data_IF_195148438115
#
_entry.id   IF_195148438115
#
_cell.length_a   1.000
_cell.length_b   1.000
_cell.length_c   1.000
_cell.angle_alpha   90.00
_cell.angle_beta   90.00
_cell.angle_gamma   90.00
#
_symmetry.space_group_name_H-M   'P 1'
#
loop_
_entity.id
_entity.type
_entity.pdbx_description
1 polymer ?
#
# COMPACT_ATOMS: atom_id res chain seq x y z
N UNK A 1 -6.59 10.19 22.49
CA UNK A 1 -6.32 9.47 21.37
C UNK A 1 -6.21 10.98 20.34
N UNK A 2 -4.70 10.77 19.76
CA UNK A 2 -4.22 11.95 18.50
C UNK A 2 -4.51 11.84 17.37
N UNK A 3 -5.73 12.37 16.82
CA UNK A 3 -6.04 12.98 15.09
C UNK A 3 -4.79 13.40 14.67
N UNK A 4 -4.02 12.31 14.08
CA UNK A 4 -2.92 13.19 13.33
C UNK A 4 -3.61 13.68 11.69
N UNK A 5 -3.46 14.76 12.04
CA UNK A 5 -3.85 15.94 10.82
C UNK A 5 -4.11 15.38 9.31
N UNK A 6 -5.03 16.03 9.12
CA UNK A 6 -5.32 15.79 7.59
C UNK A 6 -3.88 17.13 6.85
N UNK A 7 -2.64 16.51 6.40
CA UNK A 7 -1.81 17.00 5.50
C UNK A 7 -2.68 17.39 4.13
N UNK A 8 -2.41 18.38 4.28
CA UNK A 8 -3.22 18.44 2.59
C UNK A 8 -2.52 18.32 1.34
N UNK A 9 -2.51 17.25 1.14
CA UNK A 9 -1.68 16.69 0.39
C UNK A 9 -2.05 17.60 -1.40
N UNK A 10 -1.62 18.51 -1.64
CA UNK A 10 -1.74 19.32 -2.52
C UNK A 10 -1.92 18.95 -3.76
N UNK A 11 -2.95 19.13 -4.44
CA UNK A 11 -4.22 18.31 -5.79
C UNK A 11 -3.18 18.50 -7.03
N UNK A 12 -1.82 18.74 -7.29
CA UNK A 12 -1.57 18.93 -8.72
C UNK A 12 0.34 18.11 -8.52
N UNK A 13 -0.08 16.85 -9.18
CA UNK A 13 1.16 15.95 -9.39
C UNK A 13 1.79 15.24 -8.41
N UNK A 14 1.32 14.06 -8.25
CA UNK A 14 1.54 12.98 -7.19
C UNK A 14 1.99 11.68 -7.79
N UNK A 15 3.49 11.95 -8.67
CA UNK A 15 4.27 10.69 -9.23
C UNK A 15 5.35 10.61 -8.58
N UNK A 16 5.65 10.50 -7.73
CA UNK A 16 7.22 10.08 -7.05
C UNK A 16 7.88 8.99 -7.74
N UNK A 17 9.14 8.98 -7.56
CA UNK A 17 10.19 8.53 -7.54
C UNK A 17 10.19 7.38 -7.08
N UNK A 18 10.84 6.30 -6.99
CA UNK A 18 11.10 5.46 -5.94
C UNK A 18 11.64 5.45 -5.03
N UNK A 19 13.22 6.90 -4.56
CA UNK A 19 13.52 7.21 -3.73
C UNK A 19 12.87 8.01 -2.47
N UNK A 20 11.89 8.94 -3.57
CA UNK A 20 11.10 9.68 -2.87
C UNK A 20 9.57 9.16 -2.38
N UNK A 21 9.41 8.10 -2.87
CA UNK A 21 8.26 7.18 -2.37
C UNK A 21 8.57 6.43 -0.89
N UNK A 22 9.61 5.90 -0.97
CA UNK A 22 10.29 4.87 -0.41
C UNK A 22 10.51 6.23 1.07
N UNK A 23 11.23 7.20 0.65
CA UNK A 23 11.49 8.37 2.50
C UNK A 23 9.99 8.88 3.04
N UNK A 24 9.01 8.77 1.34
CA UNK A 24 7.45 9.50 2.38
C UNK A 24 6.52 8.22 2.91
N UNK A 25 6.58 7.31 2.42
CA UNK A 25 5.95 6.13 3.01
C UNK A 25 6.67 5.39 4.11
N UNK A 26 5.87 5.57 5.29
CA UNK A 26 6.80 4.56 6.07
C UNK A 26 5.93 3.78 7.00
N UNK A 27 6.62 2.93 7.43
CA UNK A 27 5.79 1.52 8.33
C UNK A 27 4.89 1.93 9.68
N UNK A 28 4.74 1.39 9.85
CA UNK A 28 4.20 1.26 11.33
C UNK A 28 5.24 1.68 12.69
N UNK A 29 6.29 1.59 12.36
CA UNK A 29 7.20 1.62 13.35
C UNK A 29 7.89 3.88 13.10
N UNK A 30 7.29 4.32 11.95
CA UNK A 30 7.78 5.39 11.79
C UNK A 30 9.30 5.15 10.76
N UNK A 31 9.72 3.89 10.24
CA UNK A 31 10.89 4.31 9.52
C UNK A 31 10.70 3.94 8.09
N UNK A 32 11.34 4.60 7.59
CA UNK A 32 11.00 4.64 5.89
C UNK A 32 10.56 3.20 5.43
N UNK A 33 10.11 3.09 4.50
CA UNK A 33 9.90 1.80 3.76
C UNK A 33 11.38 0.87 3.14
N UNK A 34 10.71 0.13 3.62
CA UNK A 34 12.63 -0.83 2.91
C UNK A 34 12.37 -1.25 1.19
N UNK A 35 13.48 -1.70 0.64
CA UNK A 35 13.55 -1.87 -0.66
C UNK A 35 12.99 -3.01 -0.14
N UNK A 36 12.99 -4.31 0.25
CA UNK A 36 12.10 -5.57 0.41
C UNK A 36 10.53 -5.40 0.48
N UNK A 37 10.10 -4.58 1.39
CA UNK A 37 9.18 -3.71 1.65
C UNK A 37 8.11 -3.29 -0.14
N UNK A 38 9.12 -2.64 -0.58
CA UNK A 38 8.45 -1.90 -1.95
C UNK A 38 8.03 -2.91 -2.82
N UNK A 39 9.31 -4.03 -3.31
CA UNK A 39 9.11 -5.42 -3.77
C UNK A 39 8.17 -5.81 -4.02
N UNK A 40 7.72 -6.09 -2.35
CA UNK A 40 6.51 -6.89 -2.04
C UNK A 40 5.58 -6.30 -2.71
N UNK A 41 5.13 -5.08 -2.34
CA UNK A 41 4.26 -3.76 -2.65
C UNK A 41 3.83 -4.47 -4.22
N UNK A 42 4.84 -4.00 -4.40
CA UNK A 42 5.18 -4.19 -6.56
C UNK A 42 4.44 -5.96 -7.01
N UNK A 43 4.66 -6.92 -6.26
CA UNK A 43 4.43 -7.99 -6.17
C UNK A 43 2.72 -8.03 -5.77
N UNK A 44 2.12 -7.60 -4.69
CA UNK A 44 1.20 -7.37 -4.39
C UNK A 44 -0.01 -6.70 -5.70
N UNK A 45 0.62 -5.60 -6.23
CA UNK A 45 -0.24 -4.80 -7.34
C UNK A 45 -0.24 -5.64 -8.24
N UNK A 46 0.46 -6.74 -8.87
CA UNK A 46 -0.06 -7.58 -9.78
C UNK A 46 -1.79 -7.88 -9.46
N UNK A 47 -1.98 -8.16 -8.54
CA UNK A 47 -3.25 -8.73 -7.92
C UNK A 47 -4.61 -7.75 -8.31
N UNK A 48 -3.92 -6.19 -8.29
CA UNK A 48 -4.93 -5.46 -8.09
C UNK A 48 -5.29 -4.73 -9.53
N UNK A 49 -6.62 -4.33 -9.68
CA UNK A 49 -7.33 -4.42 -10.96
C UNK A 49 -6.60 -3.28 -12.12
N UNK A 50 -6.16 -2.23 -11.13
CA UNK A 50 -5.35 -0.96 -11.71
C UNK A 50 -3.78 -0.92 -11.29
N UNK A 51 -3.37 -2.04 -10.67
CA UNK A 51 -1.73 -2.33 -10.72
C UNK A 51 -0.73 -1.75 -11.32
N UNK A 52 -0.85 -1.19 -12.51
CA UNK A 52 -0.15 -1.06 -13.59
C UNK A 52 -0.51 1.21 -13.54
N UNK A 53 -1.14 1.11 -12.74
CA UNK A 53 -1.16 2.45 -12.38
C UNK A 53 -0.65 3.03 -11.02
N UNK A 54 -0.63 2.11 -10.19
CA UNK A 54 -0.32 2.36 -8.87
C UNK A 54 1.43 2.52 -9.31
N UNK A 55 2.28 1.39 -9.83
CA UNK A 55 3.50 1.65 -10.21
C UNK A 55 3.49 1.44 -11.82
N UNK A 56 4.09 2.69 -11.98
CA UNK A 56 4.17 3.19 -13.45
C UNK A 56 5.26 2.68 -14.26
N UNK A 57 5.07 2.40 -15.92
CA UNK A 57 6.23 1.90 -16.32
C UNK A 57 7.51 2.53 -16.10
N UNK A 58 7.55 3.58 -16.18
CA UNK A 58 9.00 4.88 -15.86
C UNK A 58 9.27 4.61 -14.69
N UNK A 59 9.17 3.68 -13.58
CA UNK A 59 9.69 3.79 -12.36
C UNK A 59 8.61 4.36 -11.36
N UNK A 60 7.95 5.49 -11.21
CA UNK A 60 7.22 6.29 -10.81
C UNK A 60 6.13 5.28 -9.86
N UNK A 61 6.05 5.92 -8.98
CA UNK A 61 4.75 5.37 -8.25
C UNK A 61 3.55 6.37 -8.03
N UNK A 62 2.10 6.50 -8.50
CA UNK A 62 1.06 7.27 -8.00
C UNK A 62 0.51 7.49 -6.79
N UNK A 63 0.42 8.27 -6.13
CA UNK A 63 0.63 8.21 -4.35
C UNK A 63 -1.27 8.03 -4.23
N UNK A 64 -1.76 8.43 -5.09
CA UNK A 64 -3.65 8.53 -5.27
C UNK A 64 -3.55 6.96 -5.22
N UNK A 65 -3.08 6.28 -6.35
CA UNK A 65 -3.48 5.19 -6.61
C UNK A 65 -2.80 4.03 -5.63
N UNK A 66 -1.82 4.53 -5.30
CA UNK A 66 -1.29 3.39 -4.45
C UNK A 66 -1.80 3.65 -2.97
N UNK A 67 -2.40 4.65 -2.55
CA UNK A 67 -3.00 4.82 -1.10
C UNK A 67 -4.75 4.29 -1.60
N UNK A 68 -5.78 4.05 -2.97
CA UNK A 68 -6.85 2.82 -2.98
C UNK A 68 -6.03 1.51 -3.18
N UNK A 69 -5.16 1.49 -3.92
CA UNK A 69 -4.44 0.04 -3.77
C UNK A 69 -4.20 -0.46 -2.21
N UNK A 70 -3.57 0.14 -1.65
CA UNK A 70 -3.55 0.03 0.21
C UNK A 70 -4.38 -0.54 1.08
N UNK A 71 -5.65 0.42 0.37
CA UNK A 71 -7.24 0.10 1.53
C UNK A 71 -7.66 -1.35 0.83
N UNK A 72 -7.71 -1.50 -0.53
CA UNK A 72 -8.03 -2.60 -1.14
C UNK A 72 -7.58 -3.72 -0.40
N UNK A 73 -6.10 -3.75 -0.56
CA UNK A 73 -4.83 -4.74 -0.17
C UNK A 73 -5.93 -5.29 1.58
N UNK A 74 -5.82 -3.89 1.95
CA UNK A 74 -6.13 -4.46 3.63
C UNK A 74 -7.43 -5.20 4.13
N UNK A 75 -8.44 -4.56 2.85
CA UNK A 75 -9.78 -5.49 2.53
C UNK A 75 -9.78 -6.89 2.28
N UNK A 76 -8.46 -6.93 1.56
CA UNK A 76 -8.60 -8.76 0.66
C UNK A 76 -7.64 -9.37 1.93
N UNK A 77 -7.19 -8.71 2.79
CA UNK A 77 -6.09 -9.35 3.97
C UNK A 77 -7.51 -9.49 5.12
N UNK A 78 -8.32 -9.00 5.28
CA UNK A 78 -8.85 -9.09 6.14
C UNK A 78 -10.64 -10.09 5.91
N UNK A 79 -10.84 -9.92 4.12
CA UNK A 79 -11.44 -11.05 4.29
C UNK A 79 -11.23 -12.70 4.25
N UNK A 80 -10.00 -12.75 3.68
CA UNK A 80 -8.99 -14.00 3.51
C UNK A 80 -8.98 -14.01 4.89
N UNK A 81 -9.41 -13.25 6.21
CA UNK A 81 -8.83 -13.79 7.64
C UNK A 81 -10.29 -14.59 7.70
N UNK A 82 -11.32 -13.36 7.34
CA UNK A 82 -12.66 -13.78 8.00
C UNK A 82 -13.36 -15.17 7.19
N UNK A 83 -12.66 -15.70 6.46
CA UNK A 83 -12.81 -17.18 5.65
C UNK A 83 -12.95 -18.37 6.72
N UNK A 84 -13.91 -18.56 6.79
CA UNK A 84 -14.65 -19.60 8.04
C UNK A 84 -13.94 -20.94 7.85
N UNK A 85 -13.37 -21.39 6.61
CA UNK A 85 -12.62 -22.13 6.06
C UNK A 85 -10.95 -22.32 6.77
N UNK A 86 -10.28 -20.97 6.63
CA UNK A 86 -9.38 -20.80 7.22
C UNK A 86 -9.63 -20.20 8.78
N UNK A 87 -10.36 -19.69 9.41
CA UNK A 87 -11.27 -19.60 11.09
C UNK A 87 -10.62 -20.95 11.82
N UNK A 88 -11.64 -21.99 11.02
CA UNK A 88 -11.33 -23.43 11.46
C UNK A 88 -9.92 -24.15 11.81
N UNK A 89 -9.17 -23.83 11.01
CA UNK A 89 -7.92 -24.04 11.04
C UNK A 89 -6.64 -23.41 12.36
N UNK A 90 -7.38 -22.78 13.20
CA UNK A 90 -6.50 -21.57 14.36
C UNK A 90 -7.31 -22.22 15.20
N UNK A 91 -7.94 -23.40 15.78
CA UNK A 91 -9.01 -23.72 16.97
C UNK A 91 -8.63 -25.21 17.12
N UNK A 92 -7.22 -26.21 16.80
CA UNK A 92 -6.45 -26.85 16.87
C UNK A 92 -4.95 -27.27 16.98
#
# INVERSE_FOLDING_TARGET
MAQKGDVGMSPYRYQLNKAEFMSEWHDSNGQPMSESTYQRRRREATDYPDGWRVFLPDGRVDIQEYQRFMTWLAKKKHDKKQDPRLVAYQKY
#
